data_IF_506734393932
#
_entry.id   IF_506734393932
#
_cell.length_a   1.000
_cell.length_b   1.000
_cell.length_c   1.000
_cell.angle_alpha   90.00
_cell.angle_beta   90.00
_cell.angle_gamma   90.00
#
_symmetry.space_group_name_H-M   'P 1'
#
loop_
_entity.id
_entity.type
_entity.pdbx_description
1 polymer ?
#
# COMPACT_ATOMS: atom_id res chain seq x y z
N UNK A 1 47.80 39.39 -29.61
CA UNK A 1 48.14 40.90 -30.14
C UNK A 1 47.14 41.81 -30.07
N UNK A 2 46.88 43.13 -29.12
CA UNK A 2 47.35 43.57 -28.37
C UNK A 2 46.47 44.24 -27.12
N UNK A 3 46.40 44.39 -26.04
CA UNK A 3 45.94 44.60 -24.90
C UNK A 3 45.48 45.52 -24.86
N UNK A 4 44.27 45.99 -23.56
CA UNK A 4 44.30 46.88 -22.67
C UNK A 4 43.63 48.48 -22.69
N UNK A 5 42.36 49.33 -22.26
CA UNK A 5 43.31 49.94 -21.77
C UNK A 5 41.59 50.21 -20.74
N UNK A 6 42.15 50.41 -19.40
CA UNK A 6 40.92 50.06 -18.08
C UNK A 6 40.57 52.25 -18.01
N UNK A 7 39.33 52.58 -17.28
CA UNK A 7 39.67 53.47 -16.34
C UNK A 7 37.73 53.46 -15.92
N UNK A 8 37.43 53.33 -15.06
CA UNK A 8 36.72 54.31 -13.81
C UNK A 8 35.26 54.67 -14.32
N UNK A 9 34.35 54.78 -13.54
CA UNK A 9 34.00 54.60 -12.44
C UNK A 9 32.80 55.20 -11.65
N UNK A 10 31.88 54.50 -11.62
CA UNK A 10 30.60 55.08 -10.58
C UNK A 10 29.91 56.46 -10.73
N UNK A 11 28.34 56.44 -11.03
CA UNK A 11 27.37 57.32 -10.40
C UNK A 11 26.29 56.28 -10.00
N UNK A 12 26.03 56.67 -8.83
CA UNK A 12 25.26 55.87 -7.61
C UNK A 12 23.64 56.39 -8.51
N UNK A 13 22.46 55.50 -8.61
CA UNK A 13 21.08 55.80 -8.50
C UNK A 13 20.66 55.01 -7.74
N UNK A 14 20.18 55.68 -6.31
CA UNK A 14 19.18 54.95 -5.15
C UNK A 14 17.81 55.01 -5.61
N UNK A 15 16.88 53.89 -6.17
CA UNK A 15 15.65 53.66 -6.01
C UNK A 15 15.35 52.68 -4.82
N UNK A 16 14.76 53.07 -3.73
CA UNK A 16 14.30 52.65 -2.99
C UNK A 16 12.68 51.92 -3.21
N UNK A 17 12.78 50.46 -3.61
CA UNK A 17 11.45 49.75 -3.14
C UNK A 17 10.99 49.55 -2.05
N UNK A 18 9.63 50.01 -1.80
CA UNK A 18 9.38 49.66 -0.27
C UNK A 18 9.18 47.96 -0.05
N UNK A 19 9.57 47.71 1.09
CA UNK A 19 8.99 46.61 1.41
C UNK A 19 7.59 46.84 2.25
N UNK A 20 6.25 46.04 1.49
CA UNK A 20 5.05 45.27 1.72
C UNK A 20 4.67 43.85 1.48
N UNK A 21 5.07 42.52 2.39
CA UNK A 21 3.76 42.24 1.98
C UNK A 21 4.89 40.51 1.30
N UNK A 22 5.65 39.87 2.03
CA UNK A 22 6.04 38.32 1.69
C UNK A 22 5.09 37.85 2.41
N UNK A 23 4.46 36.90 1.63
CA UNK A 23 3.46 35.86 2.05
C UNK A 23 4.51 35.02 2.50
N UNK A 24 4.83 34.09 3.30
CA UNK A 24 5.94 33.09 3.08
C UNK A 24 5.24 31.86 2.25
N UNK A 25 5.87 31.71 1.22
CA UNK A 25 5.61 30.15 0.51
C UNK A 25 6.55 29.49 1.86
N UNK A 26 5.52 29.08 2.41
CA UNK A 26 6.28 27.76 2.89
C UNK A 26 6.66 26.85 2.22
N UNK A 27 7.90 26.31 1.88
CA UNK A 27 8.44 24.99 0.35
C UNK A 27 7.37 23.83 1.50
N UNK A 28 7.17 22.85 0.92
CA UNK A 28 6.61 21.43 1.31
C UNK A 28 7.24 21.11 2.24
N UNK A 29 6.88 21.17 2.86
CA UNK A 29 7.62 20.23 4.03
C UNK A 29 7.70 18.79 4.17
N UNK A 30 8.50 18.51 4.29
CA UNK A 30 8.79 17.03 4.53
C UNK A 30 7.54 16.01 4.95
N UNK A 31 7.28 15.10 4.25
CA UNK A 31 6.48 14.32 4.41
C UNK A 31 6.21 13.72 6.17
N UNK A 32 5.93 14.15 7.16
CA UNK A 32 5.70 14.07 8.55
C UNK A 32 4.86 12.59 8.39
N UNK A 33 5.82 11.37 9.01
CA UNK A 33 4.93 10.54 9.55
C UNK A 33 3.72 10.94 9.87
N UNK A 34 2.07 10.92 9.16
CA UNK A 34 0.84 10.76 9.29
C UNK A 34 0.29 10.22 10.57
N UNK A 35 0.18 10.57 11.72
CA UNK A 35 -0.28 9.73 12.84
C UNK A 35 -1.48 9.59 12.32
N UNK A 36 -2.44 8.68 12.76
CA UNK A 36 -3.82 8.79 12.57
C UNK A 36 -4.54 10.52 13.38
N UNK A 37 -5.17 11.20 12.55
CA UNK A 37 -5.78 12.35 13.28
C UNK A 37 -7.54 11.89 13.62
N UNK A 38 -7.38 11.01 15.00
CA UNK A 38 -8.70 10.33 15.70
C UNK A 38 -9.75 11.62 15.98
N UNK A 39 -9.45 12.73 15.91
CA UNK A 39 -10.32 14.05 15.77
C UNK A 39 -11.45 13.96 14.88
N UNK A 40 -10.57 13.57 13.15
CA UNK A 40 -11.82 13.62 12.45
C UNK A 40 -12.85 12.61 12.47
N UNK A 41 -11.80 11.12 12.86
CA UNK A 41 -12.54 10.11 12.72
C UNK A 41 -13.81 10.13 13.73
N UNK A 42 -13.49 10.86 14.69
CA UNK A 42 -14.77 10.99 15.84
C UNK A 42 -15.65 11.89 15.47
N UNK A 43 -15.48 12.86 15.10
CA UNK A 43 -16.50 13.91 15.40
C UNK A 43 -17.40 14.90 13.47
N UNK A 44 -16.46 13.68 12.43
CA UNK A 44 -17.35 14.31 11.28
C UNK A 44 -17.84 13.02 10.60
N UNK A 45 -18.75 13.38 9.73
CA UNK A 45 -19.28 12.26 9.16
C UNK A 45 -19.38 12.43 7.50
N UNK A 46 -19.10 11.45 6.98
CA UNK A 46 -18.17 11.12 5.51
C UNK A 46 -17.07 10.55 4.79
N UNK A 47 -16.99 11.16 4.23
CA UNK A 47 -15.27 10.31 3.25
C UNK A 47 -14.18 11.28 3.42
N UNK A 48 -13.07 10.62 3.64
CA UNK A 48 -12.30 11.82 3.91
C UNK A 48 -11.36 11.63 1.94
N UNK A 49 -11.36 12.86 1.79
CA UNK A 49 -11.23 12.85 0.08
C UNK A 49 -9.02 13.44 0.02
N UNK A 50 -8.81 13.12 -0.52
CA UNK A 50 -7.35 13.09 -1.45
C UNK A 50 -7.71 13.46 -2.76
N UNK A 51 -7.37 14.64 -2.98
CA UNK A 51 -7.54 15.22 -3.98
C UNK A 51 -6.02 15.19 -5.08
N UNK A 52 -6.35 15.15 -6.21
CA UNK A 52 -4.73 15.20 -7.39
C UNK A 52 -4.95 15.29 -8.80
N UNK A 53 -4.21 16.22 -9.15
CA UNK A 53 -4.28 17.41 -10.45
C UNK A 53 -3.46 16.59 -11.23
N UNK A 54 -3.65 16.63 -12.32
CA UNK A 54 -2.81 16.54 -13.47
C UNK A 54 -2.94 17.02 -14.85
N UNK A 55 -1.46 17.46 -15.53
CA UNK A 55 -1.58 18.14 -16.37
C UNK A 55 -2.55 17.31 -17.21
N UNK A 56 -2.64 18.02 -18.59
CA UNK A 56 -2.97 17.49 -19.77
C UNK A 56 -2.15 16.72 -20.66
N UNK A 57 -0.81 17.38 -20.48
CA UNK A 57 0.14 16.39 -20.88
C UNK A 57 0.27 15.15 -20.23
N UNK A 58 -0.22 14.57 -19.07
CA UNK A 58 0.17 13.91 -18.11
C UNK A 58 -0.03 12.70 -18.95
N UNK A 59 0.88 11.08 -18.84
CA UNK A 59 -0.01 10.11 -20.47
C UNK A 59 -0.39 9.31 -19.65
N UNK A 60 -1.29 9.32 -18.23
CA UNK A 60 -2.35 8.33 -18.25
C UNK A 60 -3.76 9.51 -18.44
N UNK A 61 -3.41 10.71 -18.78
CA UNK A 61 -4.80 11.52 -19.17
C UNK A 61 -4.76 12.32 -20.18
N UNK A 62 -3.99 11.83 -21.20
CA UNK A 62 -3.72 13.07 -22.27
C UNK A 62 -4.41 12.41 -23.00
N UNK A 63 -5.20 13.58 -24.24
CA UNK A 63 -6.01 13.60 -25.09
C UNK A 63 -6.35 12.63 -26.13
N UNK A 64 -5.66 11.36 -26.02
CA UNK A 64 -6.29 10.40 -26.81
C UNK A 64 -6.35 9.16 -25.54
N UNK A 65 -7.20 9.35 -24.90
CA UNK A 65 -7.57 8.48 -23.29
C UNK A 65 -7.66 6.96 -24.38
N UNK A 66 -8.14 6.76 -25.51
CA UNK A 66 -8.46 5.55 -25.89
C UNK A 66 -7.70 4.76 -25.96
N UNK A 67 -6.34 4.90 -26.32
CA UNK A 67 -5.19 4.27 -26.43
C UNK A 67 -3.99 3.94 -25.00
N UNK A 68 -5.16 4.51 -23.63
CA UNK A 68 -4.22 4.42 -22.07
C UNK A 68 -5.02 3.09 -21.50
N UNK A 69 -4.48 2.03 -21.34
CA UNK A 69 -4.93 0.98 -20.32
C UNK A 69 -4.79 1.33 -19.21
N UNK A 70 -5.96 1.58 -17.83
CA UNK A 70 -5.98 1.90 -17.04
C UNK A 70 -5.80 0.56 -15.95
N UNK A 71 -4.90 1.16 -15.01
CA UNK A 71 -4.43 -0.64 -13.67
C UNK A 71 -5.78 -0.18 -13.17
N UNK A 72 -6.27 -1.35 -12.05
CA UNK A 72 -7.23 -0.92 -11.31
C UNK A 72 -6.95 0.12 -10.04
N UNK A 73 -7.84 0.98 -9.88
CA UNK A 73 -8.04 1.84 -8.79
C UNK A 73 -6.31 2.29 -8.07
N UNK A 74 -5.83 1.71 -7.13
CA UNK A 74 -4.75 1.87 -6.19
C UNK A 74 -3.41 1.77 -6.75
N UNK A 75 -3.70 0.73 -8.09
CA UNK A 75 -2.30 0.72 -8.76
C UNK A 75 -1.84 1.54 -9.69
N UNK A 76 -2.46 2.89 -10.20
CA UNK A 76 -2.23 3.88 -11.29
C UNK A 76 -1.79 5.05 -10.10
N UNK A 77 -0.56 5.10 -10.54
CA UNK A 77 0.19 6.58 -10.20
C UNK A 77 -0.56 7.63 -9.86
N UNK A 78 -1.64 8.00 -10.23
CA UNK A 78 -2.84 8.86 -10.22
C UNK A 78 -2.64 9.98 -8.74
N UNK A 79 -3.02 8.29 -7.90
CA UNK A 79 -3.15 8.94 -6.25
C UNK A 79 -1.21 9.28 -5.63
N UNK A 80 -0.48 9.31 -6.39
CA UNK A 80 0.97 9.62 -5.68
C UNK A 80 0.93 11.22 -5.15
N UNK A 81 2.19 11.07 -4.46
CA UNK A 81 2.52 12.29 -3.62
C UNK A 81 2.52 13.52 -4.32
N UNK A 82 3.12 13.40 -5.67
CA UNK A 82 3.76 14.24 -6.86
C UNK A 82 2.46 14.53 -7.55
N UNK A 83 1.24 14.37 -7.34
CA UNK A 83 0.28 15.02 -7.62
C UNK A 83 -0.68 15.41 -6.63
N UNK A 84 -0.93 15.10 -5.40
CA UNK A 84 -1.45 15.71 -4.65
C UNK A 84 -1.65 17.14 -3.94
N UNK A 85 -2.75 17.48 -4.12
CA UNK A 85 -3.25 19.25 -3.86
C UNK A 85 -3.36 19.07 -2.71
N UNK A 86 -4.87 18.87 -2.19
CA UNK A 86 -5.39 18.95 -0.64
C UNK A 86 -6.16 17.94 -0.83
N UNK A 87 -6.54 17.84 0.90
CA UNK A 87 -7.55 16.72 1.37
C UNK A 87 -8.92 17.61 2.37
N UNK A 88 -9.80 16.82 2.34
CA UNK A 88 -11.00 17.38 3.25
C UNK A 88 -12.21 15.96 3.18
N UNK A 89 -12.91 16.41 4.20
CA UNK A 89 -14.27 15.80 4.36
C UNK A 89 -15.43 16.12 3.49
N UNK A 90 -15.96 14.93 2.96
CA UNK A 90 -16.60 15.12 1.98
C UNK A 90 -17.86 14.65 2.72
N UNK A 91 -18.92 15.34 2.99
CA UNK A 91 -20.09 14.55 3.98
C UNK A 91 -21.10 13.41 2.68
N UNK A 92 -21.08 14.21 1.54
CA UNK A 92 -21.58 13.03 0.16
C UNK A 92 -20.20 13.41 -0.50
N UNK A 93 -20.55 12.70 -1.47
CA UNK A 93 -19.58 12.36 -2.87
C UNK A 93 -20.55 11.84 -3.74
N UNK A 94 -21.87 12.23 -3.62
CA UNK A 94 -22.61 12.31 -4.88
C UNK A 94 -22.44 13.99 -5.77
N UNK A 95 -22.06 13.97 -6.38
CA UNK A 95 -21.46 15.43 -7.05
C UNK A 95 -22.09 15.52 -8.64
N UNK A 96 -23.17 15.23 -8.69
CA UNK A 96 -23.77 14.86 -10.65
C UNK A 96 -22.66 14.92 -11.32
N UNK A 97 -23.22 16.27 -12.05
CA UNK A 97 -22.71 16.44 -13.58
C UNK A 97 -21.39 17.60 -13.61
N UNK A 98 -21.08 17.74 -12.78
CA UNK A 98 -20.56 19.12 -12.48
C UNK A 98 -19.29 19.00 -11.57
N UNK A 99 -19.00 17.98 -10.78
CA UNK A 99 -17.67 17.78 -10.20
C UNK A 99 -16.06 18.09 -10.65
N UNK A 100 -16.03 19.15 -10.66
CA UNK A 100 -14.25 20.17 -10.80
C UNK A 100 -13.90 20.34 -9.47
N UNK A 101 -13.39 20.15 -8.94
CA UNK A 101 -12.84 20.20 -7.21
C UNK A 101 -11.61 20.84 -7.50
N UNK A 102 -10.97 20.53 -8.73
CA UNK A 102 -9.32 21.31 -8.38
C UNK A 102 -9.10 21.96 -9.97
N UNK A 103 -8.40 23.27 -9.55
CA UNK A 103 -8.02 23.97 -10.39
C UNK A 103 -6.87 24.68 -9.54
N UNK A 104 -5.37 24.40 -9.80
CA UNK A 104 -4.28 24.38 -9.79
C UNK A 104 -3.82 25.42 -11.10
N UNK A 105 -4.00 25.90 -11.59
CA UNK A 105 -3.57 26.65 -12.90
C UNK A 105 -2.61 25.29 -14.20
N UNK A 106 -2.57 24.34 -14.14
CA UNK A 106 -1.97 23.64 -15.16
C UNK A 106 -2.68 23.21 -16.18
N UNK A 107 -1.90 23.36 -17.59
CA UNK A 107 -2.86 23.23 -18.57
C UNK A 107 -3.69 22.10 -18.51
N UNK A 108 -5.06 22.06 -18.95
CA UNK A 108 -5.92 21.43 -18.67
C UNK A 108 -7.06 21.10 -17.83
N UNK A 109 -6.92 22.20 -16.91
CA UNK A 109 -7.91 22.63 -15.82
C UNK A 109 -8.89 22.86 -16.13
N UNK A 110 -10.04 22.80 -15.40
CA UNK A 110 -10.34 22.21 -14.35
C UNK A 110 -10.30 20.50 -14.59
N UNK A 111 -10.03 19.68 -15.63
CA UNK A 111 -10.17 18.71 -16.12
C UNK A 111 -8.93 17.93 -15.39
N UNK A 112 -9.30 16.37 -15.74
CA UNK A 112 -7.69 15.41 -15.19
C UNK A 112 -7.10 15.78 -14.14
N UNK A 113 -7.88 15.37 -12.80
CA UNK A 113 -7.38 15.25 -11.40
C UNK A 113 -8.04 13.89 -11.23
N UNK A 114 -7.37 13.36 -10.16
CA UNK A 114 -7.97 12.01 -9.53
C UNK A 114 -8.68 12.23 -8.02
N UNK A 115 -8.94 11.45 -7.60
CA UNK A 115 -9.87 11.39 -6.14
C UNK A 115 -9.57 10.30 -5.22
N UNK A 116 -9.20 10.02 -4.42
CA UNK A 116 -9.56 9.18 -3.49
C UNK A 116 -9.87 9.17 -2.10
N UNK A 117 -11.40 8.48 -2.07
CA UNK A 117 -12.28 8.53 -0.85
C UNK A 117 -11.49 7.27 0.11
N UNK A 118 -11.97 7.84 1.28
CA UNK A 118 -11.99 6.67 2.24
C UNK A 118 -12.93 6.67 3.71
N UNK A 119 -13.64 5.39 4.51
CA UNK A 119 -14.28 5.87 5.25
C UNK A 119 -14.39 4.70 6.07
N UNK A 120 -14.55 4.34 6.88
CA UNK A 120 -15.47 3.63 8.08
C UNK A 120 -16.78 3.42 8.21
N UNK A 121 -17.36 2.56 7.09
CA UNK A 121 -18.78 2.63 6.57
C UNK A 121 -19.10 1.56 8.02
N UNK A 122 -19.88 2.20 9.06
CA UNK A 122 -20.77 1.35 9.91
C UNK A 122 -22.05 1.12 9.27
N UNK A 123 -22.21 -0.04 9.41
CA UNK A 123 -23.20 -1.40 8.82
C UNK A 123 -24.37 -1.77 10.16
N UNK A 124 -25.35 -1.09 10.19
CA UNK A 124 -26.34 -1.44 11.13
C UNK A 124 -26.54 -2.34 11.59
N UNK A 125 -26.86 -3.42 10.58
CA UNK A 125 -27.24 -4.84 10.42
C UNK A 125 -27.06 -5.71 9.07
N UNK A 126 -26.36 -7.03 9.49
CA UNK A 126 -25.77 -7.45 8.63
C UNK A 126 -27.14 -7.95 7.93
N UNK A 127 -26.56 -7.49 6.59
CA UNK A 127 -27.46 -7.97 5.10
C UNK A 127 -27.42 -8.13 4.11
N UNK A 128 -27.91 -7.80 2.75
CA UNK A 128 -27.58 -7.79 1.33
C UNK A 128 -27.24 -6.62 1.13
N UNK A 129 -26.78 -5.73 0.67
CA UNK A 129 -26.85 -3.96 0.46
C UNK A 129 -26.55 -3.87 -1.22
N UNK A 130 -26.93 -2.88 -1.58
CA UNK A 130 -26.98 -2.38 -3.27
C UNK A 130 -26.01 -1.09 -3.07
N UNK A 131 -25.10 -1.18 -3.95
CA UNK A 131 -24.10 0.49 -3.86
C UNK A 131 -24.34 0.42 -5.39
N UNK A 132 -24.08 2.09 -5.96
CA UNK A 132 -24.34 2.31 -7.49
C UNK A 132 -23.49 3.41 -7.22
N UNK A 133 -22.48 3.11 -8.69
CA UNK A 133 -21.67 4.13 -8.86
C UNK A 133 -21.72 5.04 -10.73
N UNK A 134 -22.04 6.53 -10.70
CA UNK A 134 -21.78 6.59 -11.62
C UNK A 134 -20.47 7.35 -11.88
N UNK A 135 -19.82 7.67 -13.14
CA UNK A 135 -18.51 7.79 -13.26
C UNK A 135 -18.44 8.51 -15.06
N UNK A 136 -18.06 9.37 -15.41
CA UNK A 136 -17.64 9.99 -16.43
C UNK A 136 -16.66 8.83 -17.36
N UNK A 137 -15.45 9.47 -16.08
CA UNK A 137 -14.42 7.89 -16.92
C UNK A 137 -13.85 6.91 -15.61
N UNK A 138 -12.80 6.96 -14.60
CA UNK A 138 -12.62 5.87 -14.48
C UNK A 138 -13.46 6.01 -13.02
N UNK A 139 -13.73 5.17 -12.46
CA UNK A 139 -14.23 4.86 -10.56
C UNK A 139 -14.00 3.30 -10.28
N UNK A 140 -13.44 2.89 -9.39
CA UNK A 140 -13.59 1.77 -8.66
C UNK A 140 -14.14 1.83 -7.42
N UNK A 141 -14.89 1.12 -6.37
CA UNK A 141 -15.42 0.78 -5.21
C UNK A 141 -14.49 -0.61 -4.60
N UNK A 142 -14.27 -0.56 -3.55
CA UNK A 142 -13.51 -1.56 -2.72
C UNK A 142 -14.14 -1.59 -1.08
N UNK A 143 -14.46 -2.96 -1.31
CA UNK A 143 -14.87 -2.77 0.78
C UNK A 143 -14.38 -4.21 1.24
N UNK A 144 -13.32 -3.46 2.56
CA UNK A 144 -12.68 -4.88 3.17
C UNK A 144 -11.48 -5.10 2.31
N UNK A 145 -11.34 -4.41 1.20
CA UNK A 145 -9.96 -4.35 0.06
C UNK A 145 -10.17 -5.32 -0.90
N UNK A 146 -11.95 -5.58 -0.82
CA UNK A 146 -12.38 -6.73 -2.20
C UNK A 146 -12.79 -5.71 -3.10
N UNK A 147 -12.84 -5.55 -4.48
CA UNK A 147 -13.48 -4.80 -5.79
C UNK A 147 -14.40 -5.50 -5.80
N UNK A 148 -15.93 -4.46 -5.75
CA UNK A 148 -16.89 -4.46 -5.62
C UNK A 148 -17.68 -4.35 -6.74
N UNK A 149 -16.94 -2.31 -7.32
CA UNK A 149 -17.62 -2.00 -9.25
C UNK A 149 -15.87 -1.47 -9.28
N UNK A 150 -15.99 -2.10 -10.59
CA UNK A 150 -14.81 -1.70 -11.43
C UNK A 150 -15.62 -0.50 -12.93
N UNK A 151 -15.10 0.11 -12.48
CA UNK A 151 -15.66 1.35 -14.20
C UNK A 151 -14.14 1.99 -14.74
N UNK A 152 -12.84 1.26 -14.67
CA UNK A 152 -12.09 1.64 -15.38
C UNK A 152 -11.99 1.11 -16.61
N UNK A 153 -10.96 2.46 -17.71
CA UNK A 153 -11.05 2.09 -18.70
C UNK A 153 -12.26 2.63 -19.42
N UNK A 154 -13.07 3.55 -18.66
CA UNK A 154 -14.49 3.64 -19.32
C UNK A 154 -14.06 5.44 -19.77
N UNK A 155 -14.34 5.53 -20.94
CA UNK A 155 -14.21 6.95 -21.82
C UNK A 155 -15.43 7.52 -21.85
N UNK A 156 -16.62 7.19 -21.38
CA UNK A 156 -17.95 8.18 -21.43
C UNK A 156 -18.64 7.32 -19.97
N UNK A 157 -19.62 8.42 -19.16
CA UNK A 157 -20.31 7.81 -18.32
C UNK A 157 -20.89 6.68 -18.26
N UNK A 158 -20.17 6.14 -17.48
CA UNK A 158 -20.53 4.48 -16.91
C UNK A 158 -21.67 4.29 -15.49
N UNK A 159 -22.11 3.42 -15.31
CA UNK A 159 -22.99 3.14 -14.43
C UNK A 159 -22.91 2.04 -13.71
N UNK A 160 -22.27 1.46 -12.66
CA UNK A 160 -22.15 0.17 -11.87
C UNK A 160 -22.72 0.28 -10.76
N UNK A 161 -23.09 -1.03 -10.48
CA UNK A 161 -24.09 -1.60 -9.45
C UNK A 161 -24.13 -2.58 -9.28
N UNK A 162 -23.68 -2.86 -7.90
CA UNK A 162 -22.95 -4.23 -7.13
C UNK A 162 -24.02 -4.58 -6.14
N UNK A 163 -24.26 -5.98 -5.81
CA UNK A 163 -24.84 -5.99 -4.15
C UNK A 163 -23.94 -7.23 -3.47
N UNK A 164 -23.35 -6.56 -2.30
CA UNK A 164 -22.47 -7.82 -1.29
C UNK A 164 -23.22 -7.84 -0.08
N UNK A 165 -23.02 -8.56 0.34
CA UNK A 165 -23.37 -9.20 1.87
C UNK A 165 -22.31 -8.92 3.09
N UNK A 166 -22.94 -7.78 3.99
CA UNK A 166 -22.40 -7.38 4.97
C UNK A 166 -22.65 -7.58 6.10
N UNK A 167 -21.49 -8.29 7.45
CA UNK A 167 -22.22 -8.17 8.59
C UNK A 167 -22.65 -6.65 9.43
N UNK A 168 -23.27 -6.79 10.45
CA UNK A 168 -22.97 -5.50 11.26
C UNK A 168 -21.64 -5.51 11.36
N UNK A 169 -21.75 -3.85 12.04
CA UNK A 169 -20.30 -3.03 12.32
C UNK A 169 -19.53 -2.19 11.40
N UNK A 170 -18.04 -2.11 12.03
CA UNK A 170 -17.44 -1.50 10.70
C UNK A 170 -16.97 -2.54 9.78
N UNK A 171 -16.94 -1.02 8.12
CA UNK A 171 -16.07 -2.09 7.19
C UNK A 171 -15.72 -0.94 6.61
N UNK A 172 -14.40 -1.12 5.78
CA UNK A 172 -13.76 -0.08 5.19
C UNK A 172 -14.01 -0.05 3.84
N UNK A 173 -14.36 0.98 3.37
CA UNK A 173 -14.08 1.27 1.99
C UNK A 173 -13.66 2.31 1.49
N UNK A 174 -13.06 2.04 -0.09
CA UNK A 174 -12.30 2.98 -0.41
C UNK A 174 -12.63 3.02 -2.05
N UNK A 175 -12.56 4.30 -2.41
CA UNK A 175 -13.58 4.99 -3.56
C UNK A 175 -12.26 5.53 -4.26
N UNK A 176 -12.10 4.65 -5.44
CA UNK A 176 -10.88 5.72 -6.40
C UNK A 176 -11.75 6.58 -7.51
N UNK A 177 -11.42 7.32 -7.80
CA UNK A 177 -11.67 8.42 -9.04
C UNK A 177 -11.30 9.11 -9.93
N UNK A 178 -11.24 9.16 -10.96
CA UNK A 178 -10.21 9.43 -11.66
C UNK A 178 -10.60 10.39 -13.17
N UNK A 179 -10.98 12.01 -13.53
CA UNK A 179 -11.49 12.14 -14.72
C UNK A 179 -10.25 12.54 -15.27
N UNK A 180 -10.19 12.17 -16.88
CA UNK A 180 -9.31 12.38 -17.60
C UNK A 180 -9.34 12.76 -18.77
N UNK A 181 -10.92 13.16 -18.71
CA UNK A 181 -11.51 13.91 -20.12
C UNK A 181 -11.89 15.39 -20.05
N UNK A 182 -12.53 15.77 -21.41
CA UNK A 182 -13.26 16.85 -21.09
C UNK A 182 -14.20 16.62 -22.08
N UNK A 183 -15.67 17.28 -22.09
CA UNK A 183 -15.99 18.64 -21.37
C UNK A 183 -16.60 18.02 -20.14
N UNK A 184 -16.55 16.98 -19.90
CA UNK A 184 -17.85 16.28 -18.53
C UNK A 184 -17.21 15.90 -17.50
N UNK A 185 -17.49 16.24 -16.21
CA UNK A 185 -17.06 14.84 -15.18
C UNK A 185 -18.14 14.66 -14.41
N UNK A 186 -18.37 13.78 -14.23
CA UNK A 186 -19.57 13.41 -13.09
C UNK A 186 -19.09 12.56 -12.83
N UNK A 187 -19.86 12.38 -11.49
CA UNK A 187 -19.50 11.11 -9.78
C UNK A 187 -20.32 11.21 -8.54
N UNK A 188 -21.12 10.09 -9.19
CA UNK A 188 -22.27 9.75 -7.82
C UNK A 188 -21.96 8.93 -7.53
N UNK A 189 -22.12 8.73 -6.15
CA UNK A 189 -22.23 7.64 -5.45
C UNK A 189 -23.43 7.62 -4.68
N UNK A 190 -23.96 6.27 -4.69
CA UNK A 190 -25.32 5.89 -3.61
C UNK A 190 -25.08 4.23 -3.44
N UNK A 191 -25.39 4.65 -2.02
CA UNK A 191 -25.39 3.10 -1.35
C UNK A 191 -26.82 3.44 0.29
N UNK A 192 -26.86 2.34 0.92
CA UNK A 192 -28.24 2.52 1.72
C UNK A 192 -28.06 3.96 2.46
N UNK A 193 -28.81 4.13 2.82
CA UNK A 193 -28.94 5.66 3.73
C UNK A 193 -28.89 5.47 5.62
N UNK A 194 -29.06 4.05 6.13
CA UNK A 194 -28.30 3.44 7.03
C UNK A 194 -27.08 3.88 7.50
N UNK A 195 -26.38 3.40 6.68
CA UNK A 195 -24.52 3.50 7.10
C UNK A 195 -24.42 5.25 7.48
N UNK A 196 -23.53 4.52 8.41
CA UNK A 196 -22.46 5.89 8.69
C UNK A 196 -21.09 5.79 8.45
N UNK A 197 -20.99 7.10 8.05
CA UNK A 197 -19.37 7.28 7.41
C UNK A 197 -18.54 7.64 8.64
N UNK A 198 -17.60 6.75 9.32
CA UNK A 198 -16.39 8.02 9.56
C UNK A 198 -15.45 7.83 9.17
N UNK A 199 -15.17 9.47 8.39
CA UNK A 199 -13.52 9.83 7.67
C UNK A 199 -12.34 9.36 8.23
N UNK A 200 -11.49 8.66 7.55
CA UNK A 200 -10.81 7.98 7.66
C UNK A 200 -9.45 8.83 6.64
N UNK A 201 -8.86 9.32 7.56
CA UNK A 201 -7.59 10.24 7.43
C UNK A 201 -6.34 9.09 6.95
N UNK A 202 -5.14 9.66 6.62
CA UNK A 202 -3.83 8.93 6.35
C UNK A 202 -3.36 8.47 7.58
N UNK A 203 -3.49 7.53 7.89
CA UNK A 203 -2.86 6.85 9.00
C UNK A 203 -3.84 6.61 10.11
N UNK A 204 -5.11 6.50 9.65
CA UNK A 204 -6.47 5.57 10.68
C UNK A 204 -6.60 4.78 9.48
N UNK A 205 -7.14 3.67 9.82
CA UNK A 205 -7.82 2.62 9.85
C UNK A 205 -9.29 2.46 10.42
N UNK A 206 -9.93 1.28 10.21
CA UNK A 206 -11.00 0.81 10.62
C UNK A 206 -11.14 0.47 12.24
N UNK A 207 -9.54 0.42 12.60
CA UNK A 207 -9.81 0.29 14.51
C UNK A 207 -9.60 1.51 14.87
N UNK A 208 -9.32 2.72 14.43
CA UNK A 208 -9.39 4.00 14.70
C UNK A 208 -10.81 4.41 14.65
N UNK A 209 -11.87 3.75 14.53
CA UNK A 209 -13.29 4.15 14.44
C UNK A 209 -13.74 3.49 15.93
N UNK A 210 -14.20 4.59 16.84
CA UNK A 210 -14.80 3.86 18.33
C UNK A 210 -15.83 3.04 18.18
N UNK A 211 -15.98 2.27 19.22
CA UNK A 211 -16.52 1.14 19.53
C UNK A 211 -18.20 2.00 19.94
N UNK A 212 -18.17 3.20 21.01
CA UNK A 212 -19.12 3.60 20.88
C UNK A 212 -19.82 4.25 20.09
N UNK A 213 -19.18 4.76 19.05
CA UNK A 213 -19.36 5.24 17.12
C UNK A 213 -19.77 4.49 16.63
N UNK A 214 -19.61 2.94 16.77
CA UNK A 214 -19.91 1.71 15.76
C UNK A 214 -21.38 1.16 17.11
N UNK A 215 -21.76 1.33 17.92
CA UNK A 215 -22.88 0.88 19.08
C UNK A 215 -23.71 1.74 18.49
N UNK A 216 -23.19 2.54 18.82
CA UNK A 216 -24.79 4.24 18.45
C UNK A 216 -25.39 4.01 17.41
N UNK A 217 -24.46 3.24 16.04
CA UNK A 217 -24.85 3.08 14.68
C UNK A 217 -25.72 1.92 14.29
N UNK A 218 -25.31 0.59 15.33
CA UNK A 218 -25.85 -0.79 15.06
C UNK A 218 -27.32 -0.53 15.78
N UNK A 219 -27.72 0.05 17.45
CA UNK A 219 -28.07 0.12 17.65
C UNK A 219 -27.98 -1.08 19.01
N UNK A 220 -26.67 -1.33 18.94
CA UNK A 220 -26.11 -2.10 20.31
C UNK A 220 -25.87 -1.61 21.55
N UNK A 221 -26.79 -1.11 22.18
CA UNK A 221 -26.83 -0.29 23.96
C UNK A 221 -25.76 -1.33 24.49
N UNK A 222 -25.20 -0.99 25.24
CA UNK A 222 -24.14 -1.59 26.10
C UNK A 222 -24.09 -0.53 27.57
N UNK A 223 -25.43 0.29 27.91
CA UNK A 223 -25.43 0.69 28.86
C UNK A 223 -25.41 0.01 30.13
N UNK A 224 -24.09 0.15 31.18
CA UNK A 224 -24.11 -0.59 32.88
C UNK A 224 -23.85 -2.08 32.21
N UNK A 225 -22.74 -2.84 33.42
CA UNK A 225 -22.39 -2.20 34.31
C UNK A 225 -20.89 -2.86 34.78
N UNK A 226 -20.39 -2.26 35.76
CA UNK A 226 -19.21 -3.02 36.83
C UNK A 226 -19.62 -4.39 37.59
N UNK A 227 -18.66 -5.25 36.66
CA UNK A 227 -18.91 -6.46 37.48
C UNK A 227 -17.79 -7.24 37.17
N UNK A 228 -17.00 -7.99 38.35
CA UNK A 228 -16.04 -9.07 38.04
C UNK A 228 -16.83 -10.67 37.72
N UNK A 229 -15.72 -11.17 36.91
CA UNK A 229 -15.34 -12.40 36.80
C UNK A 229 -15.97 -13.30 35.83
N UNK A 230 -14.80 -13.68 34.66
CA UNK A 230 -14.98 -14.98 34.45
C UNK A 230 -15.43 -15.37 32.42
N UNK A 231 -14.70 -15.99 31.75
CA UNK A 231 -14.54 -16.86 30.81
C UNK A 231 -16.06 -16.69 30.05
N UNK A 232 -15.93 -15.99 28.37
CA UNK A 232 -16.39 -17.03 27.27
C UNK A 232 -16.47 -16.18 26.34
N UNK A 233 -16.06 -16.58 25.10
CA UNK A 233 -16.25 -16.33 23.78
C UNK A 233 -17.26 -15.68 23.01
N UNK A 234 -16.29 -14.73 22.08
CA UNK A 234 -17.20 -14.17 20.61
C UNK A 234 -16.25 -13.31 19.81
N UNK A 235 -15.73 -13.96 19.35
CA UNK A 235 -14.77 -13.06 18.29
C UNK A 235 -15.75 -12.90 16.42
N UNK A 236 -15.09 -11.35 16.68
CA UNK A 236 -15.19 -10.48 15.27
C UNK A 236 -14.23 -9.70 15.58
N UNK A 237 -13.55 -9.38 14.17
CA UNK A 237 -12.29 -9.78 14.24
C UNK A 237 -11.65 -7.98 14.27
N UNK A 238 -11.41 -8.25 15.45
CA UNK A 238 -10.57 -6.71 15.81
C UNK A 238 -8.74 -6.22 15.18
N UNK A 239 -8.57 -5.74 14.46
CA UNK A 239 -7.10 -5.29 13.97
C UNK A 239 -6.17 -5.14 15.36
N UNK A 240 -5.32 -5.86 15.31
CA UNK A 240 -4.19 -6.09 16.43
C UNK A 240 -3.16 -5.13 16.64
N UNK A 241 -2.74 -4.34 17.06
CA UNK A 241 -1.93 -3.15 16.83
C UNK A 241 -1.92 -2.10 16.38
N UNK A 242 -1.89 -1.06 16.88
CA UNK A 242 -2.09 0.39 16.50
C UNK A 242 -0.31 0.86 16.17
N UNK A 243 -0.26 1.65 15.38
CA UNK A 243 1.11 2.72 15.20
C UNK A 243 2.43 1.72 14.48
N UNK A 244 2.04 1.56 13.10
CA UNK A 244 3.40 1.31 12.50
C UNK A 244 4.09 2.00 11.06
N UNK A 245 5.04 1.92 11.01
CA UNK A 245 6.25 2.87 9.97
C UNK A 245 5.96 2.78 8.74
N UNK A 246 5.12 2.46 8.19
CA UNK A 246 4.00 2.16 6.57
C UNK A 246 4.49 0.54 6.36
N UNK A 247 4.59 -0.19 7.21
CA UNK A 247 4.60 -2.06 7.22
C UNK A 247 2.77 -2.09 6.61
N UNK A 248 2.94 -3.64 6.13
CA UNK A 248 1.59 -3.75 5.46
C UNK A 248 0.63 -4.47 6.81
N UNK A 249 -0.56 -4.13 7.18
CA UNK A 249 -1.31 -4.21 8.31
C UNK A 249 -1.86 -5.58 8.38
N UNK A 250 -1.26 -6.34 9.53
CA UNK A 250 -2.18 -8.18 9.97
C UNK A 250 -3.22 -7.25 10.50
N UNK A 251 -3.79 -8.13 9.91
CA UNK A 251 -5.70 -8.55 9.96
C UNK A 251 -5.92 -9.53 10.99
N UNK A 252 -4.66 -10.59 11.30
CA UNK A 252 -5.01 -11.16 12.47
C UNK A 252 -3.17 -11.34 12.98
N UNK A 253 -3.32 -11.78 14.13
CA UNK A 253 -1.66 -12.29 15.20
C UNK A 253 -1.98 -13.88 15.23
N UNK A 254 -1.79 -14.57 14.57
CA UNK A 254 -1.79 -15.82 14.86
C UNK A 254 -0.18 -17.08 15.38
N UNK A 255 -0.62 -17.77 16.24
CA UNK A 255 0.18 -18.97 16.92
C UNK A 255 -0.33 -20.49 17.01
N UNK A 256 0.27 -21.28 17.32
CA UNK A 256 -0.47 -22.52 17.58
C UNK A 256 0.24 -22.70 19.22
N UNK A 257 -0.75 -23.37 19.70
CA UNK A 257 -0.13 -23.60 21.26
C UNK A 257 0.96 -24.13 21.91
N UNK A 258 1.86 -25.43 21.00
CA UNK A 258 3.14 -25.41 21.03
C UNK A 258 4.24 -24.58 20.48
N UNK A 259 4.04 -23.85 19.97
CA UNK A 259 5.15 -22.49 19.39
C UNK A 259 5.33 -21.33 20.00
N UNK A 260 5.99 -20.99 20.08
CA UNK A 260 6.43 -19.55 20.38
C UNK A 260 6.56 -18.74 19.52
N UNK A 261 6.75 -19.50 17.87
CA UNK A 261 6.10 -18.38 16.51
C UNK A 261 5.28 -18.03 16.35
N UNK A 262 4.71 -16.35 16.47
CA UNK A 262 3.58 -15.73 16.17
C UNK A 262 3.97 -15.13 14.51
N UNK A 263 2.68 -15.40 13.98
CA UNK A 263 2.36 -14.68 12.70
C UNK A 263 1.74 -13.44 12.27
N UNK A 264 2.12 -12.29 11.94
CA UNK A 264 1.20 -11.85 11.30
C UNK A 264 0.39 -12.31 10.18
N UNK A 265 -0.82 -12.37 10.02
CA UNK A 265 -1.38 -12.31 8.71
C UNK A 265 -2.44 -10.94 7.93
N UNK A 266 -2.34 -11.29 6.86
CA UNK A 266 -2.22 -10.19 5.87
C UNK A 266 -3.73 -10.59 5.19
N UNK A 267 -4.46 -9.15 4.59
CA UNK A 267 -5.53 -9.09 4.09
C UNK A 267 -5.53 -9.52 2.48
N UNK A 268 -4.26 -9.87 2.07
CA UNK A 268 -3.72 -10.69 0.64
C UNK A 268 -3.99 -12.43 1.38
N UNK A 269 -4.41 -12.41 2.17
CA UNK A 269 -4.26 -14.21 2.72
C UNK A 269 -3.33 -14.31 3.11
N UNK A 270 -1.64 -13.79 2.48
CA UNK A 270 -0.60 -14.77 3.12
C UNK A 270 -0.21 -14.47 4.90
N UNK A 271 0.36 -15.19 5.48
CA UNK A 271 0.84 -15.39 6.78
C UNK A 271 2.49 -14.56 6.46
N UNK A 272 3.40 -13.98 7.89
CA UNK A 272 4.64 -13.72 7.83
C UNK A 272 5.06 -14.06 9.14
N UNK A 273 6.10 -14.49 9.60
CA UNK A 273 6.62 -15.06 10.46
C UNK A 273 7.51 -13.96 10.87
N UNK A 274 6.88 -13.05 12.10
CA UNK A 274 7.68 -12.17 13.07
C UNK A 274 8.86 -12.54 13.91
N UNK A 275 9.91 -12.22 13.40
CA UNK A 275 11.31 -13.14 14.19
C UNK A 275 11.34 -12.63 15.36
N UNK A 276 10.72 -11.35 16.17
CA UNK A 276 11.61 -11.87 17.25
C UNK A 276 10.57 -10.99 18.16
N UNK A 277 10.12 -10.72 19.51
CA UNK A 277 9.16 -9.91 20.27
C UNK A 277 9.52 -8.31 19.77
N UNK A 278 11.34 -7.99 19.76
CA UNK A 278 11.15 -7.10 19.13
C UNK A 278 11.00 -6.49 17.75
N UNK A 279 10.77 -7.10 16.98
CA UNK A 279 10.04 -6.74 15.11
C UNK A 279 8.60 -6.70 16.13
N UNK A 280 8.25 -7.81 16.81
CA UNK A 280 6.64 -7.28 17.37
C UNK A 280 6.62 -5.96 17.88
N UNK A 281 7.19 -5.72 19.09
CA UNK A 281 7.17 -4.79 18.96
C UNK A 281 6.84 -3.64 18.21
N UNK A 282 8.15 -3.24 17.56
CA UNK A 282 8.19 -2.34 16.34
C UNK A 282 7.13 -2.24 15.38
N UNK A 283 6.19 -3.25 15.43
CA UNK A 283 5.26 -3.48 14.35
C UNK A 283 4.24 -2.97 14.86
N UNK A 284 4.35 -2.46 16.15
CA UNK A 284 2.96 -1.72 17.36
C UNK A 284 2.34 -2.44 17.53
N UNK A 285 2.32 -4.24 17.57
CA UNK A 285 1.63 -5.05 17.73
C UNK A 285 1.46 -5.33 19.55
N UNK A 286 0.13 -5.81 19.76
CA UNK A 286 0.33 -5.90 21.30
C UNK A 286 0.20 -7.71 21.48
N UNK A 287 0.75 -8.14 22.47
CA UNK A 287 0.35 -9.51 22.94
C UNK A 287 -0.73 -10.11 23.01
N UNK A 288 -1.26 -9.25 23.97
CA UNK A 288 -2.91 -9.92 24.09
C UNK A 288 -3.49 -10.23 22.43
N UNK A 289 -3.36 -9.74 21.62
CA UNK A 289 -3.84 -10.14 20.16
C UNK A 289 -3.74 -11.26 19.83
N UNK A 290 -2.59 -11.87 20.09
CA UNK A 290 -2.08 -13.46 19.78
C UNK A 290 -3.30 -14.29 19.77
N UNK A 291 -3.86 -14.89 18.88
CA UNK A 291 -4.86 -16.00 18.79
C UNK A 291 -4.48 -17.18 18.53
N UNK A 292 -4.42 -18.36 19.41
CA UNK A 292 -4.03 -20.02 19.45
C UNK A 292 -5.02 -20.56 18.36
N UNK A 293 -4.05 -20.84 17.33
CA UNK A 293 -5.14 -21.71 16.17
C UNK A 293 -4.86 -23.11 16.16
N UNK A 294 -5.19 -23.58 15.29
CA UNK A 294 -4.82 -25.17 14.65
C UNK A 294 -3.52 -25.31 14.08
N UNK A 295 -2.65 -26.42 13.79
CA UNK A 295 -1.58 -26.21 12.63
C UNK A 295 -2.60 -26.02 11.55
N UNK A 296 -3.71 -26.32 11.25
CA UNK A 296 -3.95 -26.60 10.11
C UNK A 296 -4.50 -25.26 9.40
N UNK A 297 -5.24 -24.68 10.43
CA UNK A 297 -6.04 -23.37 10.34
C UNK A 297 -4.63 -22.14 10.13
N UNK A 298 -3.58 -22.31 10.61
CA UNK A 298 -2.15 -21.19 10.41
C UNK A 298 -1.84 -22.26 9.00
N UNK A 299 -1.87 -23.31 8.65
CA UNK A 299 -1.11 -23.21 7.37
C UNK A 299 -1.93 -23.22 6.41
N UNK A 300 -3.69 -22.99 6.30
CA UNK A 300 -4.15 -22.18 5.43
C UNK A 300 -3.66 -21.21 4.68
N UNK A 301 -3.29 -20.18 5.42
CA UNK A 301 -2.62 -19.09 5.35
C UNK A 301 -1.17 -19.28 4.16
N UNK A 302 -1.11 -19.01 2.87
CA UNK A 302 0.33 -19.30 2.62
C UNK A 302 1.74 -18.51 2.97
N UNK A 303 2.66 -19.16 3.20
CA UNK A 303 3.14 -17.47 3.06
C UNK A 303 3.67 -16.82 2.48
N UNK A 304 4.56 -14.97 3.37
CA UNK A 304 4.17 -14.35 2.25
C UNK A 304 6.09 -14.64 1.39
N UNK A 305 5.96 -14.60 0.21
CA UNK A 305 7.75 -15.06 0.12
C UNK A 305 8.13 -13.53 -0.83
N UNK A 306 7.18 -12.53 -1.27
CA UNK A 306 7.71 -11.01 -1.39
C UNK A 306 7.59 -10.35 0.00
N UNK A 307 8.84 -9.88 0.02
CA UNK A 307 8.91 -8.38 1.39
C UNK A 307 10.06 -7.66 0.95
N UNK A 308 9.48 -6.69 1.51
CA UNK A 308 10.19 -5.61 1.28
C UNK A 308 10.14 -4.17 2.66
N UNK A 309 11.27 -3.54 2.75
CA UNK A 309 10.71 -2.24 4.07
C UNK A 309 10.16 -1.31 3.35
N UNK A 310 9.63 -0.49 4.42
CA UNK A 310 9.05 0.48 3.88
C UNK A 310 10.05 1.41 3.36
N UNK A 311 11.66 2.01 3.88
CA UNK A 311 12.29 2.86 3.51
C UNK A 311 13.52 2.52 2.23
N UNK A 312 13.26 1.01 1.26
CA UNK A 312 14.00 0.50 0.50
C UNK A 312 13.35 -0.25 -0.47
N UNK A 313 13.06 0.33 -1.33
CA UNK A 313 11.83 -0.08 -2.57
C UNK A 313 12.69 -1.51 -3.17
N UNK A 314 13.47 -2.04 -2.87
CA UNK A 314 14.07 -3.52 -3.18
C UNK A 314 13.35 -4.65 -2.42
N UNK A 315 12.57 -5.32 -3.34
CA UNK A 315 11.92 -6.71 -3.20
C UNK A 315 12.72 -7.65 -2.75
N UNK A 316 12.48 -8.21 -1.47
CA UNK A 316 12.79 -9.38 -1.39
C UNK A 316 12.07 -10.72 -1.69
N UNK A 317 12.90 -11.71 -2.28
CA UNK A 317 11.94 -12.99 -2.50
C UNK A 317 12.73 -14.18 -1.31
N UNK A 318 11.49 -14.65 -0.70
CA UNK A 318 11.90 -15.89 0.28
C UNK A 318 11.68 -17.33 -0.34
N UNK A 319 13.32 -17.41 0.09
CA UNK A 319 13.47 -19.00 -0.40
C UNK A 319 13.34 -20.19 1.11
N UNK A 320 12.98 -20.96 1.72
CA UNK A 320 12.29 -21.82 1.84
C UNK A 320 13.55 -22.80 2.21
N UNK A 321 14.20 -23.23 3.03
CA UNK A 321 14.71 -24.78 3.11
C UNK A 321 14.61 -25.68 3.71
N UNK A 322 14.74 -26.87 3.55
CA UNK A 322 14.11 -28.19 4.13
C UNK A 322 13.84 -28.00 5.43
N UNK A 323 14.74 -27.70 6.37
CA UNK A 323 14.52 -26.81 7.70
C UNK A 323 13.57 -25.77 8.29
N UNK A 324 12.64 -25.58 7.18
CA UNK A 324 11.98 -24.42 7.45
C UNK A 324 12.76 -23.28 7.63
N UNK A 325 14.17 -22.93 7.36
CA UNK A 325 14.87 -22.07 7.44
C UNK A 325 15.24 -21.09 6.11
N UNK A 326 14.93 -19.72 6.36
CA UNK A 326 14.63 -18.98 5.05
C UNK A 326 15.86 -18.32 4.42
N UNK A 327 16.00 -17.92 3.58
CA UNK A 327 16.76 -17.41 2.73
C UNK A 327 16.40 -16.36 1.85
N UNK A 328 16.81 -14.86 1.76
CA UNK A 328 16.32 -13.94 1.17
C UNK A 328 17.22 -14.07 -0.34
N UNK A 329 16.73 -13.37 -1.74
CA UNK A 329 17.50 -12.78 -2.30
C UNK A 329 16.41 -11.65 -2.87
N UNK A 330 17.92 -10.56 -3.07
CA UNK A 330 17.14 -9.37 -3.88
C UNK A 330 16.54 -9.74 -5.20
N UNK A 331 15.43 -8.92 -5.99
CA UNK A 331 14.96 -8.96 -7.34
C UNK A 331 15.29 -7.58 -7.85
N UNK A 332 16.36 -7.33 -8.28
CA UNK A 332 17.14 -5.86 -8.69
C UNK A 332 16.32 -5.33 -9.42
N UNK A 333 15.42 -5.44 -10.41
CA UNK A 333 14.59 -5.02 -11.20
C UNK A 333 13.37 -5.43 -11.82
N UNK A 334 12.56 -4.79 -12.25
CA UNK A 334 10.85 -5.15 -12.22
C UNK A 334 10.56 -6.55 -13.49
N UNK A 335 11.70 -6.28 -14.10
CA UNK A 335 12.44 -8.00 -15.00
C UNK A 335 12.72 -9.26 -14.36
N UNK A 336 13.12 -8.42 -13.67
CA UNK A 336 13.75 -9.89 -12.50
C UNK A 336 12.86 -10.56 -11.64
N UNK A 337 11.63 -9.45 -11.16
CA UNK A 337 10.12 -9.84 -10.46
C UNK A 337 9.48 -10.75 -11.50
N UNK A 338 9.11 -9.92 -12.72
CA UNK A 338 8.41 -10.16 -13.56
C UNK A 338 9.12 -12.09 -14.04
N UNK A 339 9.89 -12.23 -14.56
CA UNK A 339 10.57 -13.41 -14.39
C UNK A 339 10.21 -14.78 -13.82
N UNK A 340 9.45 -14.29 -12.72
CA UNK A 340 8.48 -15.42 -12.10
C UNK A 340 7.18 -15.06 -12.44
N UNK A 341 6.66 -16.17 -12.44
CA UNK A 341 5.34 -16.14 -12.91
C UNK A 341 4.06 -16.29 -12.43
N UNK A 342 4.23 -16.44 -10.90
CA UNK A 342 3.59 -16.18 -10.02
C UNK A 342 3.64 -15.15 -8.81
N UNK A 343 4.93 -14.36 -9.15
CA UNK A 343 4.91 -12.74 -8.81
C UNK A 343 3.68 -11.70 -9.02
N UNK A 344 3.24 -11.54 -7.85
CA UNK A 344 2.24 -10.70 -8.09
C UNK A 344 2.48 -9.33 -7.04
N UNK A 345 2.36 -8.24 -7.88
CA UNK A 345 2.98 -6.92 -6.66
C UNK A 345 2.03 -7.00 -5.87
N UNK A 346 0.45 -7.09 -5.88
CA UNK A 346 -0.19 -7.57 -4.76
C UNK A 346 0.21 -8.24 -3.68
N UNK A 347 1.32 -9.08 -3.94
CA UNK A 347 1.88 -10.19 -2.71
C UNK A 347 2.51 -9.12 -2.04
N UNK A 348 2.87 -8.62 -2.16
CA UNK A 348 4.25 -8.28 -1.61
C UNK A 348 3.99 -7.26 -0.32
N UNK A 349 4.89 -7.79 0.89
CA UNK A 349 4.58 -7.25 1.82
C UNK A 349 5.18 -6.46 2.74
N UNK A 350 5.25 -5.15 3.07
CA UNK A 350 5.92 -4.13 3.59
C UNK A 350 6.18 -4.70 5.38
N UNK A 351 7.48 -4.99 5.77
CA UNK A 351 7.60 -5.71 6.88
C UNK A 351 8.63 -5.13 7.51
N UNK A 352 9.56 -5.01 8.75
CA UNK A 352 10.05 -4.45 9.28
C UNK A 352 11.35 -4.66 8.78
N UNK A 353 12.31 -4.12 9.17
CA UNK A 353 14.14 -4.03 8.75
C UNK A 353 14.40 -5.64 9.57
N UNK A 354 13.63 -5.39 11.27
CA UNK A 354 14.42 -6.19 12.09
C UNK A 354 14.38 -7.58 11.04
N UNK A 355 12.83 -8.00 10.62
CA UNK A 355 12.66 -9.68 10.17
C UNK A 355 13.36 -9.96 8.97
N UNK A 356 13.57 -8.54 8.08
CA UNK A 356 14.16 -8.64 6.62
C UNK A 356 15.85 -9.09 7.01
N UNK A 357 16.05 -8.53 8.15
CA UNK A 357 17.74 -8.94 8.70
C UNK A 357 17.88 -10.12 9.06
N UNK A 358 16.55 -10.70 9.72
CA UNK A 358 17.09 -12.16 10.46
C UNK A 358 16.78 -13.17 8.96
N UNK A 359 16.82 -13.10 7.63
CA UNK A 359 16.87 -14.11 6.79
C UNK A 359 18.30 -13.78 5.92
N UNK A 360 19.08 -14.50 6.37
CA UNK A 360 20.40 -14.57 5.48
C UNK A 360 20.42 -14.67 4.15
N UNK A 361 21.24 -14.08 3.43
CA UNK A 361 21.22 -13.83 2.02
C UNK A 361 21.58 -15.24 1.41
N UNK A 362 20.67 -15.62 0.07
CA UNK A 362 20.67 -16.45 -0.80
C UNK A 362 22.46 -15.79 -1.53
N UNK A 363 23.28 -16.74 -1.53
CA UNK A 363 24.22 -16.22 -2.65
C UNK A 363 24.93 -17.34 -3.32
N UNK A 364 24.25 -18.33 -3.74
CA UNK A 364 24.48 -19.64 -4.18
C UNK A 364 23.35 -20.10 -5.06
N UNK A 365 23.44 -19.63 -6.16
CA UNK A 365 22.29 -19.90 -7.29
C UNK A 365 22.20 -20.40 -8.46
N UNK A 366 21.35 -21.34 -9.01
CA UNK A 366 21.56 -22.44 -10.31
C UNK A 366 20.34 -21.62 -10.92
N UNK A 367 20.14 -22.05 -12.51
CA UNK A 367 18.82 -21.96 -13.10
C UNK A 367 18.06 -23.38 -13.43
N UNK A 368 16.89 -23.42 -13.34
CA UNK A 368 16.57 -24.66 -13.78
C UNK A 368 16.70 -25.53 -14.90
N UNK A 369 17.22 -25.03 -15.72
CA UNK A 369 17.87 -25.10 -17.11
C UNK A 369 19.17 -25.32 -17.07
N UNK A 370 20.00 -25.64 -16.00
CA UNK A 370 21.47 -25.66 -15.75
C UNK A 370 22.09 -26.44 -15.20
N UNK A 371 22.70 -27.52 -14.34
CA UNK A 371 23.50 -27.54 -13.56
C UNK A 371 24.42 -27.06 -12.96
N UNK A 372 25.25 -26.04 -13.72
CA UNK A 372 26.32 -24.98 -12.64
C UNK A 372 25.60 -24.40 -11.97
N UNK A 373 26.33 -24.18 -10.69
CA UNK A 373 25.78 -23.45 -9.82
C UNK A 373 27.12 -22.34 -9.60
N UNK A 374 26.60 -20.89 -9.55
CA UNK A 374 26.94 -19.51 -9.21
C UNK A 374 27.20 -19.31 -7.57
N UNK A 375 28.40 -19.16 -7.31
CA UNK A 375 28.36 -17.96 -5.90
C UNK A 375 28.31 -16.38 -6.77
N UNK A 376 27.05 -15.63 -5.68
CA UNK A 376 26.61 -14.13 -6.01
C UNK A 376 27.89 -13.03 -5.30
N UNK A 377 28.55 -12.85 -5.44
CA UNK A 377 29.41 -11.51 -4.85
C UNK A 377 29.76 -10.38 -5.29
N UNK A 378 29.61 -9.03 -4.82
CA UNK A 378 29.73 -8.17 -5.11
C UNK A 378 29.67 -7.59 -6.55
N UNK A 379 28.29 -7.95 -6.88
CA UNK A 379 27.32 -7.62 -8.11
C UNK A 379 28.08 -8.74 -9.02
N UNK A 380 28.42 -9.74 -8.88
CA UNK A 380 29.49 -10.90 -10.04
C UNK A 380 28.73 -12.07 -9.90
N UNK A 381 28.38 -12.94 -10.81
CA UNK A 381 27.82 -14.59 -10.95
C UNK A 381 29.41 -15.26 -10.98
N UNK A 382 29.91 -16.16 -10.32
CA UNK A 382 31.38 -16.68 -10.62
C UNK A 382 30.79 -18.16 -10.32
N UNK A 383 31.25 -19.12 -11.63
CA UNK A 383 30.17 -20.26 -11.92
C UNK A 383 31.59 -20.92 -11.42
N UNK A 384 31.39 -22.31 -10.52
CA UNK A 384 31.68 -23.82 -9.79
C UNK A 384 32.31 -24.53 -10.95
N UNK A 385 33.25 -24.64 -10.94
CA UNK A 385 33.94 -25.26 -12.26
C UNK A 385 33.61 -26.90 -12.06
N UNK A 386 33.34 -27.28 -11.28
CA UNK A 386 32.96 -28.77 -11.09
C UNK A 386 32.17 -29.19 -9.02
N UNK A 387 30.99 -29.81 -9.18
CA UNK A 387 30.19 -29.91 -8.01
C UNK A 387 31.30 -30.55 -6.57
N UNK A 388 32.77 -31.33 -7.24
CA UNK A 388 33.58 -31.66 -6.19
C UNK A 388 34.45 -30.28 -5.95
N UNK A 389 34.53 -28.82 -6.92
CA UNK A 389 35.24 -28.21 -5.86
C UNK A 389 34.13 -27.04 -5.29
N UNK A 390 33.00 -27.37 -5.68
CA UNK A 390 32.05 -26.80 -4.64
C UNK A 390 31.80 -27.50 -3.35
N UNK A 391 31.93 -28.87 -3.19
CA UNK A 391 32.05 -29.88 -2.32
C UNK A 391 33.72 -29.42 -1.10
N UNK A 392 34.52 -29.39 -1.97
CA UNK A 392 35.71 -29.11 -1.32
C UNK A 392 36.09 -27.85 -0.26
N UNK A 393 35.38 -26.97 -1.01
CA UNK A 393 35.07 -24.98 -0.72
C UNK A 393 34.01 -25.64 0.24
N UNK A 394 33.99 -26.76 1.30
CA UNK A 394 32.79 -26.44 2.05
C UNK A 394 31.30 -25.73 2.01
N UNK A 395 31.12 -25.30 0.74
CA UNK A 395 29.74 -24.41 0.39
C UNK A 395 28.54 -26.15 0.72
N UNK A 396 27.51 -25.77 0.72
CA UNK A 396 26.10 -26.84 0.83
C UNK A 396 25.06 -26.50 -0.10
N UNK A 397 24.87 -27.48 -0.65
CA UNK A 397 23.81 -27.78 -1.99
C UNK A 397 22.35 -27.50 -1.17
N UNK A 398 22.37 -27.14 0.58
CA UNK A 398 20.92 -26.60 0.61
C UNK A 398 20.34 -25.74 0.90
N UNK A 399 22.01 -24.85 0.76
CA UNK A 399 22.23 -23.31 0.39
C UNK A 399 21.85 -22.76 -1.16
N UNK A 400 21.97 -23.34 -2.06
CA UNK A 400 21.18 -23.66 -3.81
C UNK A 400 20.31 -23.02 -3.48
N UNK A 401 19.95 -21.99 -4.54
CA UNK A 401 18.21 -21.46 -4.59
C UNK A 401 18.19 -21.14 -6.01
N UNK A 402 16.89 -21.94 -6.85
CA UNK A 402 16.43 -21.85 -8.17
C UNK A 402 16.06 -20.28 -8.35
N UNK A 403 17.15 -19.38 -9.18
CA UNK A 403 16.86 -18.22 -9.72
C UNK A 403 15.74 -18.38 -11.66
N UNK A 404 15.92 -17.42 -12.44
CA UNK A 404 15.54 -17.63 -13.66
C UNK A 404 16.44 -17.07 -14.47
N UNK A 405 16.63 -17.42 -15.41
CA UNK A 405 17.35 -16.74 -16.10
C UNK A 405 17.91 -15.52 -16.61
N UNK A 406 16.70 -14.40 -16.23
CA UNK A 406 16.50 -13.15 -16.54
C UNK A 406 17.01 -12.65 -15.18
N UNK A 407 16.86 -12.86 -14.01
CA UNK A 407 17.21 -12.70 -12.95
C UNK A 407 18.89 -13.19 -12.24
N UNK A 408 19.10 -14.55 -13.07
CA UNK A 408 21.01 -14.64 -13.10
C UNK A 408 21.67 -13.50 -14.17
N UNK A 409 20.96 -13.37 -14.87
CA UNK A 409 21.53 -12.38 -16.05
C UNK A 409 21.41 -10.70 -15.82
N UNK A 410 21.14 -10.35 -13.83
CA UNK A 410 21.31 -9.19 -13.82
C UNK A 410 22.72 -9.03 -13.02
N UNK A 411 23.26 -10.14 -13.19
CA UNK A 411 24.98 -10.44 -12.38
C UNK A 411 25.87 -9.92 -13.17
N UNK A 412 26.60 -9.32 -13.33
CA UNK A 412 27.77 -9.95 -14.26
C UNK A 412 28.74 -10.94 -14.30
N UNK A 413 29.05 -11.24 -14.91
CA UNK A 413 30.04 -12.37 -14.95
C UNK A 413 31.57 -12.24 -14.81
N UNK A 414 31.85 -13.02 -13.22
CA UNK A 414 32.68 -13.24 -12.68
C UNK A 414 34.07 -13.91 -12.62
N UNK A 415 35.35 -14.28 -12.55
CA UNK A 415 35.78 -15.15 -12.65
C UNK A 415 35.38 -16.41 -11.95
N UNK A 416 35.56 -17.82 -12.84
CA UNK A 416 35.36 -19.17 -12.28
C UNK A 416 36.01 -19.83 -10.92
N UNK A 417 35.40 -20.59 -9.90
CA UNK A 417 35.46 -21.13 -9.07
C UNK A 417 36.45 -21.87 -9.43
N UNK A 418 37.63 -22.74 -8.98
CA UNK A 418 38.32 -23.76 -9.45
C UNK A 418 38.48 -24.41 -8.55
#
# INVERSE_FOLDING_TARGET
MQKHLTAFGRIFISIAFALTGFTSIVPARAQTTTTCDTNIVLHENGFYGQYYNMAETDPGVQANIYSYTTDEGPANYWYGSDYYVFSRVDQSIDFGNDFLPVNTGKKGDPFHFAVHWRSGMIVPTAGTYTFSVRANNDAWVYIDGNLLINLGNSYRGANGTQKITLSAGVHEINIYFAERSRPLSIFSYTAPTSFYYAPLPPGCSIDDVPADLINNHTGSDTSGDIGDGTNGDGHSGEVLGASTVGYTPAVALLKTANSPAVYAVYANGYRHYITSPTAFLHYGYNFNDIRIVSKAKLESYPEARLIRTPEDPTIYFLYTRPQQQWLKINLPSPTAFASYPQNQWGNVVVVDKIDVNAYPNATLVKTASSPGVYLLQDGEKRLFLSGEVFTALHYSWSEVVTVSPEHLNTYTSGSPIG
#
